data_IF_730058069400
#
_entry.id   IF_730058069400
#
_cell.length_a   1.000
_cell.length_b   1.000
_cell.length_c   1.000
_cell.angle_alpha   90.00
_cell.angle_beta   90.00
_cell.angle_gamma   90.00
#
_symmetry.space_group_name_H-M   'P 1'
#
loop_
_entity.id
_entity.type
_entity.pdbx_description
1 polymer ?
#
# COMPACT_ATOMS: atom_id res chain seq x y z
N UNK A 1 2.80 -3.07 16.35
CA UNK A 1 2.54 -2.69 15.19
C UNK A 1 2.13 -3.59 14.50
N UNK A 2 0.57 -3.98 13.38
CA UNK A 2 0.30 -5.01 12.92
C UNK A 2 0.13 -4.67 11.41
N UNK A 3 0.59 -5.78 10.65
CA UNK A 3 -0.01 -5.77 9.23
C UNK A 3 -0.71 -6.61 8.83
N UNK A 4 -1.69 -6.77 7.93
CA UNK A 4 -2.43 -7.61 7.37
C UNK A 4 -2.92 -7.17 5.81
N UNK A 5 -2.45 -8.50 5.27
CA UNK A 5 -2.51 -8.24 3.82
C UNK A 5 -4.08 -8.19 3.34
N UNK A 6 -4.79 -7.56 2.94
CA UNK A 6 -5.91 -7.59 1.96
C UNK A 6 -6.16 -8.19 0.51
N UNK A 7 -5.12 -7.77 -0.14
CA UNK A 7 -4.64 -7.93 -1.08
C UNK A 7 -3.37 -8.10 -1.73
N UNK A 8 -2.98 -9.20 -2.45
CA UNK A 8 -1.71 -9.07 -2.51
C UNK A 8 -0.87 -9.27 -4.53
N UNK A 9 -2.38 -9.31 -4.56
CA UNK A 9 -1.98 -9.68 -6.40
C UNK A 9 -1.22 -8.41 -7.17
N UNK A 10 -1.06 -8.73 -8.43
CA UNK A 10 -0.79 -7.38 -9.23
C UNK A 10 -2.05 -6.85 -9.91
N UNK A 11 -1.39 -6.03 -10.95
CA UNK A 11 -2.64 -5.29 -11.99
C UNK A 11 -3.89 -6.18 -12.44
N UNK A 12 -3.44 -7.74 -12.38
CA UNK A 12 -4.70 -8.04 -12.91
C UNK A 12 -4.96 -9.08 -11.74
N UNK A 13 -5.78 -9.17 -10.94
CA UNK A 13 -6.26 -10.63 -9.76
C UNK A 13 -6.54 -11.83 -9.77
N UNK A 14 -5.99 -12.33 -9.27
CA UNK A 14 -5.91 -14.13 -9.40
C UNK A 14 -7.29 -14.28 -8.65
N UNK A 15 -7.32 -15.12 -9.37
CA UNK A 15 -9.14 -15.87 -8.52
C UNK A 15 -9.50 -15.96 -6.74
N UNK A 16 -7.86 -16.31 -6.07
CA UNK A 16 -7.63 -16.06 -4.67
C UNK A 16 -6.92 -15.21 -4.35
N UNK A 17 -6.55 -13.94 -5.04
CA UNK A 17 -5.89 -13.22 -4.43
C UNK A 17 -6.18 -11.73 -4.93
N UNK A 18 -6.66 -10.56 -3.95
CA UNK A 18 -6.94 -8.62 -4.50
C UNK A 18 -5.90 -8.46 -4.64
N UNK A 19 -6.23 -7.56 -5.93
CA UNK A 19 -5.36 -6.08 -6.28
C UNK A 19 -4.73 -5.80 -5.01
N UNK A 20 -3.18 -5.14 -4.57
CA UNK A 20 -2.80 -4.16 -3.42
C UNK A 20 -3.82 -3.56 -2.98
N UNK A 21 -3.37 -4.21 -1.24
CA UNK A 21 -4.04 -3.73 -0.29
C UNK A 21 -3.21 -3.96 1.49
N UNK A 22 -2.98 -2.95 1.85
CA UNK A 22 -2.59 -3.61 2.93
C UNK A 22 -3.14 -2.41 4.43
N UNK A 23 -3.80 -3.15 5.23
CA UNK A 23 -4.09 -2.64 6.69
C UNK A 23 -2.68 -2.92 8.00
N UNK A 24 -2.68 -1.67 8.02
CA UNK A 24 -1.88 -1.34 9.58
C UNK A 24 -2.45 -0.81 10.80
N UNK A 25 -1.64 -1.71 11.75
CA UNK A 25 -2.81 -1.64 12.95
C UNK A 25 -1.80 -0.83 13.84
N UNK A 26 -1.81 -0.40 14.59
CA UNK A 26 -1.56 0.48 15.38
C UNK A 26 -2.76 0.51 17.04
N UNK A 27 -2.10 0.08 18.17
CA UNK A 27 -3.71 -0.04 19.34
C UNK A 27 -4.85 -0.04 18.76
N UNK A 28 -6.03 0.71 18.71
CA UNK A 28 -6.95 0.60 18.29
C UNK A 28 -7.18 1.05 16.57
N UNK A 29 -6.47 2.27 16.42
CA UNK A 29 -6.17 2.79 14.93
C UNK A 29 -5.85 1.80 13.45
N UNK A 30 -7.00 1.74 12.48
CA UNK A 30 -6.55 1.45 11.00
C UNK A 30 -5.95 2.26 10.23
N UNK A 31 -4.89 1.87 9.21
CA UNK A 31 -4.28 2.29 8.21
C UNK A 31 -4.60 1.35 7.04
N UNK A 32 -5.11 2.61 6.10
CA UNK A 32 -4.95 1.57 4.78
C UNK A 32 -3.86 1.81 3.80
N UNK A 33 -3.01 1.30 3.08
CA UNK A 33 -1.89 1.33 2.03
C UNK A 33 -2.48 0.60 1.23
N UNK A 34 -2.76 1.52 0.18
CA UNK A 34 -3.55 1.59 -1.47
C UNK A 34 -5.06 0.96 -1.10
N UNK A 35 -5.72 1.00 -1.84
CA UNK A 35 -7.21 0.25 -2.20
C UNK A 35 -8.04 -0.68 -3.16
N UNK A 36 -7.11 -1.41 -3.64
CA UNK A 36 -7.08 -2.22 -4.87
C UNK A 36 -8.36 -3.50 -4.05
N UNK A 37 -8.26 -3.63 -3.13
CA UNK A 37 -8.85 -5.08 -2.78
C UNK A 37 -10.14 -4.09 -1.21
N UNK A 38 -11.60 -4.73 -1.33
CA UNK A 38 -12.56 -4.90 -0.88
C UNK A 38 -12.31 -4.72 1.10
N UNK A 39 -11.54 -3.17 0.87
CA UNK A 39 -11.27 -2.39 2.41
C UNK A 39 -12.44 -2.82 3.58
N UNK A 40 -13.53 -2.43 3.31
CA UNK A 40 -14.65 -2.73 4.43
C UNK A 40 -14.43 -3.81 5.12
N UNK A 41 -14.70 -5.05 4.11
CA UNK A 41 -14.76 -6.64 4.46
C UNK A 41 -13.55 -6.58 5.56
N UNK A 42 -11.99 -6.20 4.97
CA UNK A 42 -10.93 -6.95 5.68
C UNK A 42 -10.91 -6.23 7.22
N UNK A 43 -11.39 -4.83 7.26
CA UNK A 43 -11.64 -3.98 8.69
C UNK A 43 -12.24 -5.00 9.47
N UNK A 44 -13.81 -5.14 8.68
CA UNK A 44 -14.45 -5.75 9.88
C UNK A 44 -14.33 -7.38 10.25
N UNK A 45 -13.37 -8.24 8.65
CA UNK A 45 -13.06 -9.64 9.36
C UNK A 45 -11.28 -9.18 10.46
N UNK A 46 -10.87 -8.48 10.24
CA UNK A 46 -10.18 -8.51 11.43
C UNK A 46 -10.73 -7.87 12.88
N UNK A 47 -12.16 -7.85 12.79
CA UNK A 47 -13.08 -7.65 14.27
C UNK A 47 -12.77 -5.85 14.59
N UNK A 48 -12.26 -4.91 13.69
CA UNK A 48 -12.43 -3.74 13.99
C UNK A 48 -14.05 -3.43 13.44
N UNK A 49 -13.72 -1.60 14.18
CA UNK A 49 -15.16 -1.20 13.50
C UNK A 49 -14.53 -0.19 12.17
N UNK A 50 -15.53 0.28 11.57
CA UNK A 50 -14.83 1.09 10.43
C UNK A 50 -14.83 2.77 11.44
N UNK A 51 -15.16 3.13 12.65
CA UNK A 51 -15.01 4.27 13.26
C UNK A 51 -13.34 3.86 13.45
N UNK A 52 -12.69 2.60 13.55
CA UNK A 52 -11.12 2.68 13.79
C UNK A 52 -10.29 3.04 12.74
N UNK A 53 -11.00 3.27 11.53
CA UNK A 53 -10.00 3.58 10.35
C UNK A 53 -10.09 5.17 10.15
N UNK A 54 -8.73 5.57 10.07
CA UNK A 54 -7.87 6.72 10.42
C UNK A 54 -7.58 7.79 9.12
N UNK A 55 -6.95 6.52 8.64
CA UNK A 55 -6.01 7.25 7.34
C UNK A 55 -6.17 6.31 6.14
N UNK A 56 -6.49 6.46 4.67
CA UNK A 56 -6.26 5.82 3.17
C UNK A 56 -4.89 6.27 2.88
N UNK A 57 -3.65 5.84 2.25
CA UNK A 57 -2.67 6.10 1.60
C UNK A 57 -2.77 5.58 0.74
N UNK A 58 -2.68 6.46 -0.81
CA UNK A 58 -2.67 5.89 -2.02
C UNK A 58 -1.02 6.00 -2.40
N UNK A 59 -0.12 5.01 -3.04
CA UNK A 59 0.67 5.01 -3.68
C UNK A 59 0.99 5.80 -5.15
N UNK A 60 0.15 5.56 -5.53
CA UNK A 60 -0.37 5.82 -7.67
C UNK A 60 -1.43 5.63 -7.85
N UNK A 61 -2.17 5.79 -8.79
CA UNK A 61 -3.40 6.30 -9.35
C UNK A 61 -3.85 5.11 -10.26
N UNK A 62 -3.20 3.69 -10.45
CA UNK A 62 -3.66 2.77 -11.04
C UNK A 62 -5.12 2.23 -10.37
N UNK A 63 -5.64 1.24 -11.09
CA UNK A 63 -6.74 1.04 -10.99
C UNK A 63 -6.89 -0.19 -9.81
N UNK A 64 -5.53 -1.14 -9.65
CA UNK A 64 -5.05 -1.95 -8.75
C UNK A 64 -5.00 -1.54 -7.30
N UNK A 65 -4.40 -0.47 -7.65
CA UNK A 65 -4.34 0.40 -6.28
C UNK A 65 -5.36 1.27 -5.74
N UNK A 66 -6.26 1.34 -6.26
CA UNK A 66 -7.34 2.55 -6.11
C UNK A 66 -9.16 2.02 -6.11
N UNK A 67 -9.16 0.77 -6.88
CA UNK A 67 -10.35 0.34 -7.47
C UNK A 67 -11.39 -0.03 -6.32
N UNK A 68 -11.01 -0.06 -5.21
CA UNK A 68 -11.71 -0.25 -3.91
C UNK A 68 -12.49 1.07 -3.66
N UNK A 69 -11.35 2.24 -3.86
CA UNK A 69 -11.45 3.52 -2.82
C UNK A 69 -13.19 4.17 -2.97
N UNK A 70 -13.61 4.06 -4.48
CA UNK A 70 -15.38 4.40 -4.63
C UNK A 70 -16.03 4.33 -3.17
N UNK A 71 -16.15 2.65 -3.32
CA UNK A 71 -16.97 1.61 -2.70
C UNK A 71 -16.65 1.66 -0.86
N UNK A 72 -15.48 1.95 -0.93
CA UNK A 72 -15.18 2.69 1.20
C UNK A 72 -15.42 4.00 1.23
N UNK A 73 -15.43 5.21 -0.17
CA UNK A 73 -15.80 6.27 0.67
C UNK A 73 -17.28 6.46 0.26
N UNK A 74 -18.09 5.65 -0.61
CA UNK A 74 -19.50 5.94 -0.91
C UNK A 74 -20.02 5.18 0.34
N UNK A 75 -19.65 4.00 1.37
CA UNK A 75 -20.29 3.66 2.43
C UNK A 75 -19.86 4.21 3.44
N UNK A 76 -18.64 4.74 3.71
CA UNK A 76 -18.54 6.13 5.02
C UNK A 76 -19.29 6.85 4.94
N UNK A 77 -19.62 7.58 3.92
CA UNK A 77 -20.75 8.57 3.51
C UNK A 77 -21.97 7.81 3.84
N UNK A 78 -22.62 6.88 3.35
CA UNK A 78 -24.47 7.03 3.29
C UNK A 78 -24.47 6.01 4.42
N UNK A 79 -23.52 4.89 5.21
CA UNK A 79 -23.95 3.58 5.90
C UNK A 79 -23.19 3.81 7.44
N UNK A 80 -21.57 4.01 7.08
CA UNK A 80 -21.00 4.25 8.43
C UNK A 80 -20.43 5.29 8.55
N UNK A 81 -21.83 6.28 8.97
CA UNK A 81 -21.95 7.77 9.50
C UNK A 81 -21.35 7.93 10.13
N UNK A 82 -20.53 7.76 11.38
CA UNK A 82 -19.37 8.28 12.54
C UNK A 82 -17.76 7.97 11.78
N UNK A 83 -17.90 7.36 10.82
CA UNK A 83 -16.61 6.79 10.30
C UNK A 83 -15.93 8.35 9.88
N UNK A 84 -14.73 8.97 10.11
CA UNK A 84 -14.19 9.91 9.63
C UNK A 84 -12.79 9.73 9.26
N UNK A 85 -12.67 9.91 8.36
CA UNK A 85 -11.20 9.04 7.46
C UNK A 85 -10.59 9.92 6.63
N UNK A 86 -9.40 10.23 6.42
CA UNK A 86 -8.27 10.97 5.55
C UNK A 86 -8.21 9.91 4.72
N UNK A 87 -8.13 10.95 2.99
CA UNK A 87 -7.54 9.85 2.13
C UNK A 87 -6.65 10.95 1.40
N UNK A 88 -5.52 10.35 2.16
CA UNK A 88 -4.38 11.15 1.18
C UNK A 88 -3.74 10.23 -0.35
N UNK A 89 -3.90 11.05 -1.14
CA UNK A 89 -3.99 10.92 -2.69
C UNK A 89 -2.80 11.58 -3.32
N UNK A 90 -2.16 11.10 -3.90
CA UNK A 90 -1.17 11.81 -5.23
C UNK A 90 -1.47 12.73 -5.81
N UNK A 91 -2.68 12.93 -6.11
CA UNK A 91 -3.22 13.91 -6.72
C UNK A 91 -4.99 14.26 -7.31
N UNK A 92 -5.67 15.40 -7.47
CA UNK A 92 -6.79 15.54 -7.30
C UNK A 92 -7.42 14.84 -8.44
N UNK A 93 -6.71 14.15 -9.69
CA UNK A 93 -8.19 13.75 -10.38
C UNK A 93 -8.32 12.54 -9.78
N UNK A 94 -8.01 11.68 -9.09
CA UNK A 94 -8.32 10.35 -8.75
C UNK A 94 -9.47 10.98 -7.66
N UNK A 95 -9.77 11.81 -7.00
CA UNK A 95 -10.73 12.03 -6.44
C UNK A 95 -11.94 12.74 -7.46
N UNK A 96 -11.63 13.41 -8.08
CA UNK A 96 -12.51 14.07 -9.49
C UNK A 96 -13.05 12.34 -10.02
N UNK A 97 -11.80 11.87 -10.18
CA UNK A 97 -13.07 10.43 -10.35
C UNK A 97 -13.93 9.65 -10.08
N UNK A 98 -13.15 9.93 -8.58
CA UNK A 98 -14.14 8.94 -7.51
C UNK A 98 -15.97 9.86 -7.57
N UNK A 99 -15.64 11.15 -7.33
CA UNK A 99 -16.54 12.15 -7.39
C UNK A 99 -17.88 12.18 -8.62
N UNK A 100 -17.48 11.73 -10.10
CA UNK A 100 -17.61 11.46 -11.06
C UNK A 100 -18.56 10.78 -11.22
N UNK A 101 -18.14 9.42 -10.46
CA UNK A 101 -19.01 8.20 -10.51
C UNK A 101 -19.88 8.21 -9.52
N UNK A 102 -19.43 8.50 -7.79
CA UNK A 102 -20.86 9.01 -7.22
C UNK A 102 -21.74 9.75 -7.78
N UNK A 103 -21.31 10.85 -8.52
CA UNK A 103 -22.32 11.80 -9.01
C UNK A 103 -23.11 11.24 -10.34
N UNK A 104 -22.40 10.52 -10.87
CA UNK A 104 -23.72 9.33 -11.57
C UNK A 104 -24.34 8.02 -11.27
N UNK A 105 -24.30 7.54 -10.16
CA UNK A 105 -25.10 6.91 -9.39
C UNK A 105 -26.77 7.42 -8.84
N UNK A 106 -26.70 8.88 -8.86
CA UNK A 106 -27.72 9.80 -8.64
C UNK A 106 -28.18 10.04 -6.76
N UNK A 107 -27.15 9.43 -6.35
CA UNK A 107 -26.99 9.13 -4.43
C UNK A 107 -26.92 10.95 -3.91
N UNK A 108 -27.32 11.14 -2.77
CA UNK A 108 -26.74 12.06 -2.31
C UNK A 108 -25.55 12.47 -1.93
N UNK A 109 -25.25 13.90 -1.97
CA UNK A 109 -23.36 14.09 -1.75
C UNK A 109 -22.58 13.66 -0.84
N UNK A 110 -21.26 13.18 -1.29
CA UNK A 110 -20.80 12.88 -0.02
C UNK A 110 -20.71 13.52 1.20
N UNK A 111 -20.48 12.81 2.34
CA UNK A 111 -20.36 14.06 3.39
C UNK A 111 -18.98 14.20 3.58
N UNK A 112 -18.66 15.51 3.25
CA UNK A 112 -17.20 15.83 3.04
C UNK A 112 -17.02 16.36 4.36
N UNK A 113 -17.49 16.63 5.21
CA UNK A 113 -17.03 16.48 6.69
C UNK A 113 -16.63 15.64 7.62
N UNK A 114 -16.87 14.61 7.17
CA UNK A 114 -16.26 13.50 7.68
C UNK A 114 -15.17 12.67 6.21
N UNK A 115 -15.30 12.96 5.28
CA UNK A 115 -14.21 12.42 3.96
C UNK A 115 -13.60 13.38 3.74
N UNK A 116 -12.23 13.10 3.93
CA UNK A 116 -11.64 14.70 3.68
C UNK A 116 -10.06 14.06 2.91
N UNK A 117 -10.52 14.03 1.89
CA UNK A 117 -9.64 14.12 0.47
C UNK A 117 -8.18 15.18 0.56
N UNK A 118 -7.07 14.73 0.86
CA UNK A 118 -5.96 15.63 0.75
C UNK A 118 -4.66 15.13 -0.05
N UNK A 119 -4.77 16.23 -1.56
CA UNK A 119 -3.65 15.64 -1.97
C UNK A 119 -2.46 16.11 -1.46
N UNK A 120 -0.88 15.03 -1.66
CA UNK A 120 -0.25 15.10 -1.14
C UNK A 120 1.61 15.54 -2.47
N UNK A 121 2.58 15.51 -2.07
CA UNK A 121 3.47 15.82 -2.72
C UNK A 121 5.10 15.24 -2.20
N UNK A 122 6.01 15.26 -2.87
CA UNK A 122 6.89 14.50 -2.42
C UNK A 122 7.76 14.72 -0.78
N UNK A 123 6.99 16.04 0.10
CA UNK A 123 7.58 16.54 1.31
C UNK A 123 6.68 16.11 2.17
N UNK A 124 5.62 14.90 1.86
CA UNK A 124 4.24 14.55 2.85
C UNK A 124 5.44 14.08 3.61
N UNK A 125 4.05 14.49 4.81
CA UNK A 125 4.44 13.90 6.19
C UNK A 125 2.81 13.63 7.12
N UNK A 126 2.67 12.61 7.17
CA UNK A 126 1.55 12.42 8.03
C UNK A 126 2.11 12.14 9.70
N UNK A 127 1.45 12.36 10.56
CA UNK A 127 1.98 12.23 12.09
C UNK A 127 0.41 12.60 12.82
N UNK A 128 0.01 11.29 13.34
CA UNK A 128 -1.14 11.56 14.87
C UNK A 128 -0.42 11.31 15.97
N UNK A 129 0.93 10.79 15.92
CA UNK A 129 1.25 10.77 17.52
C UNK A 129 1.03 9.28 17.85
N UNK A 130 0.56 7.98 16.88
CA UNK A 130 0.59 6.95 16.65
C UNK A 130 1.47 5.86 15.85
N UNK A 131 0.72 6.83 14.42
CA UNK A 131 1.60 6.34 13.05
C UNK A 131 2.00 7.83 12.42
N UNK A 132 3.25 7.72 11.94
CA UNK A 132 3.95 8.39 11.66
C UNK A 132 4.25 8.12 9.96
N UNK A 133 3.84 8.62 8.75
CA UNK A 133 4.10 8.38 7.40
C UNK A 133 5.23 9.33 6.68
N UNK A 134 5.67 9.27 6.20
CA UNK A 134 6.48 9.63 5.10
C UNK A 134 6.45 9.26 3.47
N UNK A 135 7.14 9.79 2.57
CA UNK A 135 7.01 9.46 0.87
C UNK A 135 8.61 9.52 0.63
N UNK A 136 8.68 8.31 -0.25
CA UNK A 136 10.03 8.61 -1.35
C UNK A 136 9.49 8.27 -2.47
N UNK A 137 9.27 9.47 -3.30
CA UNK A 137 9.23 9.07 -4.87
C UNK A 137 10.04 8.05 -5.54
N UNK A 138 8.62 7.39 -6.50
CA UNK A 138 8.76 6.18 -7.33
C UNK A 138 9.21 6.88 -8.64
N UNK A 139 9.52 6.43 -9.67
CA UNK A 139 9.25 6.34 -11.11
C UNK A 139 8.40 5.60 -12.07
N UNK A 140 7.21 4.72 -11.15
CA UNK A 140 6.65 4.15 -12.31
C UNK A 140 5.53 4.53 -12.76
N UNK A 141 5.11 5.95 -12.83
CA UNK A 141 4.27 6.83 -13.93
C UNK A 141 5.26 7.72 -14.28
N UNK A 142 6.65 8.13 -14.15
CA UNK A 142 7.20 8.78 -15.14
C UNK A 142 7.22 9.47 -16.61
N UNK A 143 6.95 8.21 -16.88
CA UNK A 143 6.55 8.38 -18.32
C UNK A 143 5.32 8.87 -18.85
N UNK A 144 4.17 8.94 -18.10
CA UNK A 144 2.92 9.51 -18.05
C UNK A 144 2.75 10.84 -17.54
N UNK A 145 3.80 11.37 -16.64
CA UNK A 145 4.03 12.14 -15.71
C UNK A 145 3.17 12.48 -14.68
N UNK A 146 2.90 11.62 -14.20
CA UNK A 146 1.97 10.98 -12.81
C UNK A 146 2.95 11.10 -11.33
N UNK A 147 2.74 11.38 -10.82
CA UNK A 147 3.39 11.11 -9.03
C UNK A 147 3.07 9.73 -8.75
N UNK A 148 4.27 8.82 -8.40
CA UNK A 148 4.03 7.69 -7.66
C UNK A 148 5.14 7.82 -6.35
N UNK A 149 4.69 6.77 -5.25
CA UNK A 149 5.49 7.16 -4.08
C UNK A 149 5.76 5.67 -3.16
N UNK A 150 6.53 5.51 -2.70
CA UNK A 150 6.93 4.76 -1.60
C UNK A 150 6.21 5.07 0.15
N UNK A 151 6.13 4.44 0.33
CA UNK A 151 5.49 4.64 2.33
C UNK A 151 6.96 4.09 3.02
N UNK A 152 7.34 4.89 4.08
CA UNK A 152 7.69 5.13 4.76
C UNK A 152 7.19 5.12 6.00
N UNK A 153 6.36 4.01 7.08
CA UNK A 153 5.94 3.66 7.92
C UNK A 153 6.93 4.04 9.33
N UNK A 154 6.07 4.52 10.40
CA UNK A 154 6.87 4.53 11.71
C UNK A 154 6.15 4.91 13.03
N UNK A 155 5.45 3.68 13.39
CA UNK A 155 4.69 3.74 15.13
C UNK A 155 5.43 2.64 15.75
N UNK A 156 4.96 2.16 17.37
CA UNK A 156 5.21 1.02 18.27
C UNK A 156 6.90 1.23 18.29
N UNK A 157 7.54 2.17 17.64
CA UNK A 157 9.24 2.13 17.48
C UNK A 157 9.72 1.24 16.47
N UNK A 158 8.87 0.98 15.47
CA UNK A 158 9.46 0.28 14.15
C UNK A 158 9.31 0.83 13.20
N UNK A 159 9.84 0.26 12.29
CA UNK A 159 9.96 1.09 10.70
C UNK A 159 9.41 0.21 10.10
N UNK A 160 8.86 0.35 9.04
CA UNK A 160 8.22 -0.61 7.79
C UNK A 160 8.39 0.46 6.73
N UNK A 161 9.19 -0.25 5.25
CA UNK A 161 8.56 0.52 4.09
C UNK A 161 7.74 -0.33 2.85
N UNK A 162 7.12 0.53 2.45
CA UNK A 162 5.86 -0.24 1.44
C UNK A 162 6.71 0.35 0.11
N UNK A 163 7.07 -0.10 -1.03
CA UNK A 163 7.55 0.38 -2.10
C UNK A 163 6.30 0.61 -3.11
N UNK A 164 5.34 0.71 -3.32
CA UNK A 164 4.48 0.98 -3.75
C UNK A 164 4.87 -0.18 -5.13
N UNK A 165 4.26 0.28 -6.88
CA UNK A 165 4.85 -0.11 -7.90
C UNK A 165 6.27 0.79 -8.30
N UNK A 166 6.97 0.04 -8.63
CA UNK A 166 8.49 0.68 -9.44
C UNK A 166 8.40 0.11 -11.01
N UNK A 167 9.21 1.27 -11.71
CA UNK A 167 9.69 1.80 -12.73
C UNK A 167 10.34 -0.04 -13.41
N UNK A 168 9.44 -0.16 -14.51
CA UNK A 168 9.80 -1.56 -15.13
C UNK A 168 11.14 -1.35 -16.39
N UNK A 169 11.17 -0.02 -16.70
CA UNK A 169 11.93 0.67 -17.32
C UNK A 169 13.61 0.95 -16.77
N UNK A 170 13.24 0.99 -15.11
CA UNK A 170 14.70 1.83 -14.79
C UNK A 170 14.93 0.32 -13.55
N UNK A 171 14.38 -0.58 -13.27
CA UNK A 171 13.77 -2.02 -12.51
C UNK A 171 14.79 -1.67 -11.44
N UNK A 172 15.87 -2.42 -10.71
CA UNK A 172 15.96 -1.59 -9.57
C UNK A 172 16.53 -0.16 -8.80
N UNK A 173 17.14 0.78 -10.50
CA UNK A 173 17.35 1.71 -9.91
C UNK A 173 16.22 2.88 -9.82
N UNK A 174 14.77 1.93 -9.31
CA UNK A 174 13.65 2.61 -8.74
C UNK A 174 13.34 2.34 -7.25
N UNK A 175 14.54 1.55 -6.89
CA UNK A 175 14.23 0.52 -5.44
C UNK A 175 14.63 1.65 -4.22
N UNK A 176 13.59 2.38 -3.51
CA UNK A 176 14.19 2.98 -2.39
C UNK A 176 15.08 3.23 -1.92
N UNK A 177 16.28 4.60 -2.05
CA UNK A 177 17.66 4.05 -2.28
C UNK A 177 17.62 4.35 0.01
N UNK A 178 16.57 4.81 0.62
CA UNK A 178 16.94 4.95 1.81
C UNK A 178 16.89 3.57 2.48
N UNK A 179 17.25 2.64 1.89
CA UNK A 179 16.66 1.05 2.40
C UNK A 179 18.30 1.21 2.27
N UNK A 180 19.19 1.13 1.99
CA UNK A 180 20.73 1.19 2.20
C UNK A 180 21.39 2.42 3.11
N UNK A 181 20.80 2.82 3.52
CA UNK A 181 21.49 4.32 4.79
C UNK A 181 20.41 4.16 5.95
N UNK A 182 19.30 3.54 6.11
CA UNK A 182 18.31 3.21 7.44
C UNK A 182 17.87 1.82 7.39
N UNK A 183 17.85 1.24 8.59
CA UNK A 183 17.42 0.03 8.35
C UNK A 183 15.87 -0.16 9.10
N UNK A 184 15.02 -0.97 8.58
CA UNK A 184 14.04 -1.12 8.48
C UNK A 184 13.50 -2.23 9.13
N UNK A 185 12.42 -3.11 9.86
CA UNK A 185 11.88 -3.95 10.95
C UNK A 185 11.06 -4.65 9.43
N UNK A 186 10.30 -4.56 8.34
CA UNK A 186 10.06 -4.97 7.25
C UNK A 186 9.64 -3.71 6.15
N UNK A 187 10.91 -4.70 4.99
CA UNK A 187 10.80 -3.82 3.66
C UNK A 187 9.28 -4.92 2.71
N UNK A 188 8.35 -4.44 2.10
CA UNK A 188 7.35 -4.54 1.45
C UNK A 188 7.49 -4.40 0.22
N UNK A 189 8.12 -5.10 -0.41
CA UNK A 189 8.34 -4.61 -2.34
C UNK A 189 7.52 -5.31 -3.48
N UNK A 190 6.93 -4.91 -4.47
CA UNK A 190 6.55 -5.67 -5.84
C UNK A 190 7.34 -6.56 -6.10
N UNK A 191 6.94 -7.60 -7.18
CA UNK A 191 7.84 -8.06 -8.29
C UNK A 191 7.20 -7.83 -9.40
N UNK A 192 5.91 -7.44 -10.10
CA UNK A 192 5.53 -7.27 -10.86
C UNK A 192 6.35 -6.74 -12.02
N UNK A 193 6.59 -5.64 -11.64
CA UNK A 193 7.15 -5.03 -13.11
C UNK A 193 8.60 -5.71 -13.60
N UNK A 194 9.53 -6.22 -12.60
CA UNK A 194 10.19 -6.68 -13.39
C UNK A 194 10.95 -8.21 -12.68
N UNK A 195 11.51 -9.07 -12.87
CA UNK A 195 11.92 -10.27 -12.12
C UNK A 195 13.17 -10.19 -11.11
N UNK A 196 13.39 -11.05 -10.57
CA UNK A 196 14.35 -10.80 -9.14
C UNK A 196 15.92 -11.05 -9.46
N UNK A 197 16.00 -11.51 -10.73
CA UNK A 197 17.68 -11.37 -11.07
C UNK A 197 17.82 -9.82 -11.42
N UNK A 198 17.03 -9.04 -11.70
CA UNK A 198 17.50 -8.04 -11.78
C UNK A 198 17.51 -6.83 -10.38
N UNK A 199 17.64 -7.70 -9.03
CA UNK A 199 17.68 -7.41 -7.80
C UNK A 199 18.91 -7.98 -6.90
N UNK A 200 19.60 -8.59 -7.57
CA UNK A 200 20.68 -9.66 -7.20
C UNK A 200 21.78 -8.47 -6.88
N UNK A 201 22.00 -7.49 -7.30
CA UNK A 201 23.15 -6.70 -7.10
C UNK A 201 23.07 -6.22 -5.43
N UNK A 202 21.74 -5.80 -5.39
CA UNK A 202 21.78 -4.60 -4.41
C UNK A 202 20.94 -5.25 -3.20
N UNK A 203 20.01 -6.45 -3.00
CA UNK A 203 19.75 -7.12 -2.03
C UNK A 203 20.23 -7.48 -1.06
N UNK A 204 21.25 -7.86 -1.38
CA UNK A 204 22.13 -7.99 -0.25
C UNK A 204 22.79 -6.63 0.82
N UNK A 205 22.67 -5.39 0.22
CA UNK A 205 22.77 -4.37 0.71
C UNK A 205 21.29 -3.58 1.58
N UNK A 206 20.45 -4.18 0.96
CA UNK A 206 19.37 -3.29 2.02
C UNK A 206 19.38 -4.63 3.45
N UNK A 207 19.05 -2.99 4.11
CA UNK A 207 19.01 -2.92 5.15
C UNK A 207 17.92 -3.22 6.19
N UNK A 208 17.12 -4.43 6.51
CA UNK A 208 15.79 -4.52 7.10
C UNK A 208 16.49 -6.02 7.56
N UNK A 209 15.17 -6.34 8.52
CA UNK A 209 15.15 -7.47 9.03
C UNK A 209 14.20 -8.35 8.66
N UNK A 210 13.30 -8.03 7.89
CA UNK A 210 12.69 -8.97 6.86
C UNK A 210 12.12 -8.02 5.80
N UNK A 211 12.35 -8.96 4.55
CA UNK A 211 11.77 -8.38 3.35
C UNK A 211 10.64 -9.39 2.42
N UNK A 212 9.39 -8.86 2.34
CA UNK A 212 8.33 -9.30 1.95
C UNK A 212 7.86 -8.85 0.92
N UNK A 213 7.79 -9.88 -0.26
CA UNK A 213 7.17 -9.75 -1.57
C UNK A 213 5.96 -9.53 -1.64
N UNK A 214 5.30 -8.65 -2.05
CA UNK A 214 3.98 -8.68 -2.60
C UNK A 214 3.69 -8.23 -4.21
N UNK A 215 2.46 -7.88 -4.52
CA UNK A 215 1.82 -7.52 -5.65
C UNK A 215 3.03 -8.04 -7.28
N UNK A 216 2.74 -9.56 -6.92
CA UNK A 216 3.88 -10.41 -7.61
C UNK A 216 2.81 -10.60 -8.58
N UNK A 217 3.46 -10.66 -10.05
CA UNK A 217 2.60 -11.35 -11.47
C UNK A 217 3.47 -12.59 -11.55
N UNK A 218 2.94 -13.57 -12.13
CA UNK A 218 3.49 -14.93 -12.07
C UNK A 218 3.93 -16.10 -10.99
N UNK A 219 3.24 -16.04 -10.37
CA UNK A 219 3.09 -16.34 -8.62
C UNK A 219 3.87 -17.80 -8.75
N UNK A 220 3.45 -18.48 -9.62
CA UNK A 220 3.75 -19.78 -9.79
C UNK A 220 5.53 -20.13 -10.50
N UNK A 221 5.80 -18.89 -11.11
CA UNK A 221 7.27 -18.59 -11.14
C UNK A 221 8.36 -18.18 -11.00
N UNK A 222 7.56 -16.42 -10.07
CA UNK A 222 8.40 -15.80 -9.29
C UNK A 222 8.73 -16.50 -7.91
N UNK A 223 7.46 -17.03 -7.02
CA UNK A 223 7.57 -17.48 -5.47
C UNK A 223 9.17 -18.74 -5.73
N UNK A 224 9.32 -19.79 -6.64
CA UNK A 224 10.26 -20.66 -6.31
C UNK A 224 11.40 -20.09 -6.30
N UNK A 225 11.79 -18.65 -7.00
CA UNK A 225 12.75 -18.10 -7.40
C UNK A 225 13.38 -17.19 -5.68
N UNK A 226 12.10 -16.57 -5.55
CA UNK A 226 11.87 -16.13 -3.64
C UNK A 226 12.28 -16.92 -3.05
N UNK A 227 12.01 -18.01 -2.86
CA UNK A 227 12.34 -19.29 -1.99
C UNK A 227 13.45 -19.63 -1.98
N UNK A 228 14.42 -19.56 -3.05
CA UNK A 228 15.42 -19.96 -3.39
C UNK A 228 16.46 -18.98 -2.59
N UNK A 229 16.63 -17.47 -2.55
CA UNK A 229 16.98 -16.47 -1.62
C UNK A 229 17.01 -16.82 -0.48
N UNK A 230 16.00 -17.51 0.26
CA UNK A 230 16.07 -17.71 1.90
C UNK A 230 17.35 -18.55 2.34
N UNK A 231 18.12 -18.02 3.39
CA UNK A 231 19.14 -17.68 4.01
C UNK A 231 20.22 -17.76 3.19
N UNK A 232 20.24 -16.81 1.60
CA UNK A 232 21.22 -16.83 1.59
C UNK A 232 21.23 -14.82 1.15
N UNK A 233 20.19 -14.23 2.08
CA UNK A 233 20.18 -12.85 2.43
C UNK A 233 20.78 -12.68 3.95
N UNK A 234 21.03 -11.42 4.22
CA UNK A 234 21.19 -11.51 5.53
C UNK A 234 20.09 -11.22 6.69
N UNK A 235 18.91 -10.88 5.74
CA UNK A 235 17.63 -10.94 6.29
C UNK A 235 16.90 -12.28 5.95
N UNK A 236 15.23 -12.22 7.14
CA UNK A 236 14.30 -13.14 6.11
C UNK A 236 13.83 -12.62 5.21
N UNK A 237 13.57 -13.76 4.03
CA UNK A 237 12.98 -13.46 2.62
C UNK A 237 11.47 -14.16 2.51
N UNK A 238 10.12 -13.35 2.54
CA UNK A 238 8.73 -13.97 2.62
C UNK A 238 8.21 -13.58 1.30
N UNK A 239 7.07 -14.66 1.15
CA UNK A 239 6.32 -13.88 0.14
C UNK A 239 4.56 -14.09 1.02
N UNK A 240 3.84 -13.42 0.31
CA UNK A 240 3.05 -13.11 1.10
C UNK A 240 1.39 -13.45 0.40
N UNK A 241 0.60 -13.68 0.97
CA UNK A 241 -1.27 -14.10 0.31
C UNK A 241 -1.61 -13.34 1.08
N UNK A 242 -3.36 -13.16 0.54
CA UNK A 242 -4.18 -12.89 1.03
C UNK A 242 -4.68 -12.98 2.35
N UNK A 243 -4.92 -12.23 3.58
CA UNK A 243 -5.18 -12.49 4.67
C UNK A 243 -4.16 -13.00 5.67
N UNK A 244 -2.95 -12.62 4.88
CA UNK A 244 -1.31 -13.07 5.80
C UNK A 244 -1.42 -12.01 6.95
N UNK A 245 -0.79 -12.16 7.83
CA UNK A 245 -0.78 -10.88 9.35
C UNK A 245 0.35 -10.98 9.75
N UNK A 246 1.21 -10.20 9.87
CA UNK A 246 2.07 -10.38 10.41
C UNK A 246 2.64 -8.94 11.79
N UNK A 247 2.92 -9.63 12.95
CA UNK A 247 3.69 -8.59 13.62
C UNK A 247 4.90 -8.18 13.22
N UNK A 248 5.38 -6.55 13.07
CA UNK A 248 6.23 -6.05 13.35
C UNK A 248 7.60 -5.76 14.33
#
# INVERSE_FOLDING_TARGET
MKITFLGTSHGVPAADRHCSCAMVEVGQNVYIFDCGAPVVEGILKSGHQMDDLKAVFITHVHSDHTGGLFSLADLCSWYFKTTNVNFYIPEQRLWDGVMAYHYGTGDAPFDMDRLHPIVFDENFIYDDGLLRVSVVPTKHLLHVNHPSYAFVIEGDGKRVLITGDMSQWLQHNDFPAITFEKHFDIVITELAHFDIEHMSDFLPKVLCDRMMFWHVHKVEVKFPKIYALQGTLPYEVLTVDDGDIYEV
#
